data_IF_597018024815
#
_entry.id   IF_597018024815
#
_cell.length_a   1.000
_cell.length_b   1.000
_cell.length_c   1.000
_cell.angle_alpha   90.00
_cell.angle_beta   90.00
_cell.angle_gamma   90.00
#
_symmetry.space_group_name_H-M   'P 1'
#
loop_
_entity.id
_entity.type
_entity.pdbx_description
1 polymer ?
#
# COMPACT_ATOMS: atom_id res chain seq x y z
N UNK A 1 -3.68 19.79 -4.72
CA UNK A 1 -4.32 18.53 -4.14
C UNK A 1 -4.03 18.72 -2.41
N UNK A 2 -4.53 18.78 -1.24
CA UNK A 2 -4.95 18.58 -0.36
C UNK A 2 -5.18 17.49 0.53
N UNK A 3 -4.62 16.88 1.33
CA UNK A 3 -5.26 15.80 2.23
C UNK A 3 -6.27 16.25 3.24
N UNK A 4 -7.77 15.63 3.55
CA UNK A 4 -8.49 16.30 5.04
C UNK A 4 -8.89 15.32 5.49
N UNK A 5 -9.62 15.18 6.64
CA UNK A 5 -10.39 14.44 7.42
C UNK A 5 -9.58 13.59 8.21
N UNK A 6 -8.93 14.31 9.07
CA UNK A 6 -7.94 13.44 10.40
C UNK A 6 -8.46 13.73 11.54
N UNK A 7 -9.82 12.62 11.37
CA UNK A 7 -10.69 12.40 12.75
C UNK A 7 -9.76 10.97 12.85
N UNK A 8 -9.43 10.19 12.25
CA UNK A 8 -9.01 8.90 12.69
C UNK A 8 -7.69 8.96 12.83
N UNK A 9 -6.49 10.19 12.64
CA UNK A 9 -5.31 10.44 12.71
C UNK A 9 -4.46 10.42 14.23
N UNK A 10 -3.25 9.69 14.34
CA UNK A 10 -2.99 9.29 16.03
C UNK A 10 -1.60 9.50 15.99
N UNK A 11 -0.96 9.80 16.43
CA UNK A 11 0.46 9.98 16.81
C UNK A 11 1.21 8.47 17.29
N UNK A 12 2.51 8.62 16.52
CA UNK A 12 3.01 7.16 16.61
C UNK A 12 3.86 7.02 17.43
N UNK A 13 4.22 5.84 18.49
CA UNK A 13 4.68 5.47 19.20
C UNK A 13 5.11 4.05 19.18
N UNK A 14 6.34 4.20 19.61
CA UNK A 14 7.15 2.45 19.25
C UNK A 14 6.29 1.77 19.93
N UNK A 15 6.23 0.62 19.91
CA UNK A 15 5.62 -0.70 20.75
C UNK A 15 4.02 -0.59 21.68
N UNK A 16 3.41 0.52 21.25
CA UNK A 16 1.81 1.10 21.56
C UNK A 16 1.39 0.24 21.01
N UNK A 17 0.11 -0.18 21.42
CA UNK A 17 -1.06 -0.94 20.41
C UNK A 17 -2.31 -0.23 20.01
N UNK A 18 -2.79 -0.19 18.64
CA UNK A 18 -3.41 0.59 18.44
C UNK A 18 -4.81 0.15 17.70
N UNK A 19 -5.67 0.78 17.90
CA UNK A 19 -7.44 0.15 17.49
C UNK A 19 -7.27 0.02 15.63
N UNK A 20 -7.25 -0.98 15.88
CA UNK A 20 -7.74 -1.90 14.35
C UNK A 20 -9.15 -1.36 13.55
N UNK A 21 -10.13 -0.38 14.21
CA UNK A 21 -11.38 -0.32 13.80
C UNK A 21 -10.80 1.07 13.10
N UNK A 22 -10.05 1.51 12.20
CA UNK A 22 -9.83 2.28 11.37
C UNK A 22 -9.64 2.31 10.12
N UNK A 23 -9.96 3.37 9.34
CA UNK A 23 -9.70 3.26 8.05
C UNK A 23 -11.48 2.55 7.33
N UNK A 24 -11.65 2.71 5.90
CA UNK A 24 -12.49 2.36 5.15
C UNK A 24 -12.60 1.25 4.64
N UNK A 25 -13.24 -0.22 4.79
CA UNK A 25 -13.18 -1.48 4.52
C UNK A 25 -11.84 -1.87 2.78
N UNK A 26 -12.24 -1.43 2.26
CA UNK A 26 -11.33 -1.36 0.81
C UNK A 26 -9.96 -0.89 0.92
N UNK A 27 -9.80 -0.30 2.05
CA UNK A 27 -8.38 0.35 2.26
C UNK A 27 -7.76 -0.31 3.83
N UNK A 28 -7.73 -0.61 4.23
CA UNK A 28 -7.87 -1.58 5.19
C UNK A 28 -6.42 -2.45 4.88
N UNK A 29 -5.33 -2.15 5.42
CA UNK A 29 -4.23 -3.21 5.22
C UNK A 29 -4.38 -4.33 5.91
N UNK A 30 -3.65 -5.46 5.52
CA UNK A 30 -3.97 -6.87 6.40
C UNK A 30 -3.82 -7.11 7.79
N UNK A 31 -2.70 -6.09 8.27
CA UNK A 31 -2.93 -5.89 9.68
C UNK A 31 -3.68 -5.32 10.45
N UNK A 32 -5.20 -4.84 9.80
CA UNK A 32 -6.46 -4.68 10.36
C UNK A 32 -7.20 -5.27 10.56
N UNK A 33 -6.83 -5.98 9.46
CA UNK A 33 -7.94 -7.79 9.26
C UNK A 33 -7.67 -8.40 10.01
N UNK A 34 -6.60 -8.75 9.83
CA UNK A 34 -5.86 -10.32 10.29
C UNK A 34 -6.48 -10.29 11.53
N UNK A 35 -6.18 -9.14 12.68
CA UNK A 35 -6.82 -8.62 13.74
C UNK A 35 -8.34 -9.24 14.35
N UNK A 36 -8.76 -8.70 13.42
CA UNK A 36 -10.94 -8.23 13.22
C UNK A 36 -11.64 -9.63 12.93
N UNK A 37 -10.84 -10.43 11.80
CA UNK A 37 -11.73 -11.81 11.45
C UNK A 37 -10.82 -12.93 11.64
N UNK A 38 -9.77 -13.10 11.59
CA UNK A 38 -8.67 -14.40 11.26
C UNK A 38 -8.79 -14.86 12.79
N UNK A 39 -8.17 -13.38 13.96
CA UNK A 39 -8.39 -14.02 15.29
C UNK A 39 -9.52 -14.68 15.70
N UNK A 40 -10.81 -13.74 15.54
CA UNK A 40 -12.01 -14.54 15.98
C UNK A 40 -12.60 -16.04 14.74
N UNK A 41 -11.79 -16.09 13.81
CA UNK A 41 -12.13 -17.75 13.35
C UNK A 41 -11.12 -18.58 13.91
N UNK A 42 -9.90 -18.34 14.11
CA UNK A 42 -8.97 -19.16 15.05
C UNK A 42 -9.10 -19.29 16.14
N UNK A 43 -9.41 -18.43 16.94
CA UNK A 43 -10.37 -18.64 18.12
C UNK A 43 -11.10 -20.22 18.37
N UNK A 44 -12.00 -19.96 17.41
CA UNK A 44 -12.99 -21.10 17.30
C UNK A 44 -12.52 -22.24 16.66
N UNK A 45 -12.00 -22.07 15.49
CA UNK A 45 -11.53 -23.15 14.19
C UNK A 45 -9.92 -24.16 14.68
N UNK A 46 -9.32 -23.14 15.36
CA UNK A 46 -7.70 -23.71 15.39
C UNK A 46 -7.32 -22.74 13.99
N UNK A 47 -5.62 -22.74 14.73
CA UNK A 47 -4.86 -21.94 13.41
C UNK A 47 -4.45 -22.67 12.29
N UNK A 48 -4.09 -24.13 13.10
CA UNK A 48 -3.39 -24.79 11.84
C UNK A 48 -4.15 -24.92 10.18
N UNK A 49 -5.84 -25.23 10.50
CA UNK A 49 -6.79 -25.42 9.35
C UNK A 49 -6.63 -24.10 8.65
N UNK A 50 -6.69 -22.92 9.36
CA UNK A 50 -6.43 -21.38 8.89
C UNK A 50 -5.31 -21.36 7.90
N UNK A 51 -4.43 -21.49 8.16
CA UNK A 51 -3.23 -21.70 7.59
C UNK A 51 -2.66 -22.33 6.61
N UNK A 52 -3.27 -23.65 6.70
CA UNK A 52 -3.28 -24.44 5.24
C UNK A 52 -3.99 -24.03 4.49
N UNK A 53 -5.51 -22.84 4.47
CA UNK A 53 -6.34 -22.37 3.36
C UNK A 53 -5.35 -21.44 2.73
N UNK A 54 -4.65 -20.66 3.53
CA UNK A 54 -4.00 -19.48 3.52
C UNK A 54 -2.56 -20.05 2.34
N UNK A 55 -2.13 -20.87 2.62
CA UNK A 55 -1.17 -21.21 1.62
C UNK A 55 -1.60 -21.98 -0.02
N UNK A 56 -2.87 -22.12 0.17
CA UNK A 56 -3.83 -22.55 -0.98
C UNK A 56 -3.42 -21.65 -2.25
N UNK A 57 -3.44 -20.22 -1.80
CA UNK A 57 -3.20 -19.19 -2.80
C UNK A 57 -2.16 -18.72 -3.16
N UNK A 58 -1.38 -18.99 -4.72
CA UNK A 58 -0.21 -18.70 -5.02
C UNK A 58 -0.71 -17.10 -5.38
N UNK A 59 0.42 -16.31 -5.37
CA UNK A 59 0.51 -14.90 -5.62
C UNK A 59 0.56 -14.67 -7.12
N UNK A 60 -0.72 -13.97 -7.43
CA UNK A 60 -1.47 -13.78 -8.86
C UNK A 60 0.51 -12.59 -9.49
N UNK A 61 1.01 -12.44 -10.60
CA UNK A 61 1.36 -11.92 -11.57
C UNK A 61 0.44 -10.26 -11.71
N UNK A 62 1.21 -9.38 -11.54
CA UNK A 62 0.31 -8.59 -12.00
C UNK A 62 0.04 -7.94 -13.13
N UNK A 63 0.56 -8.88 -14.59
CA UNK A 63 -0.03 -8.77 -15.89
C UNK A 63 -1.74 -9.40 -15.85
N UNK A 64 -1.55 -10.36 -14.86
CA UNK A 64 -2.92 -10.97 -14.84
C UNK A 64 -4.29 -9.89 -15.09
N UNK A 65 -4.22 -8.50 -14.42
CA UNK A 65 -4.79 -7.44 -14.28
C UNK A 65 -4.76 -6.76 -15.22
N UNK A 66 -3.90 -6.58 -16.34
CA UNK A 66 -4.25 -6.18 -17.72
C UNK A 66 -4.94 -6.21 -18.29
N UNK A 67 -6.12 -4.84 -18.86
CA UNK A 67 -6.48 -5.52 -19.67
C UNK A 67 -7.17 -4.31 -20.65
N UNK A 68 -7.86 -4.42 -21.75
CA UNK A 68 -7.70 -3.37 -23.28
C UNK A 68 -7.86 -2.06 -22.53
N UNK A 69 -8.58 -1.48 -21.79
CA UNK A 69 -9.29 -0.79 -20.90
C UNK A 69 -8.12 -0.22 -20.39
N UNK A 70 -7.53 -0.46 -19.69
CA UNK A 70 -6.04 0.00 -18.53
C UNK A 70 -5.23 -0.30 -19.16
N UNK A 71 -4.64 -0.90 -20.11
CA UNK A 71 -2.90 -1.54 -20.08
C UNK A 71 -2.27 0.21 -20.52
N UNK A 72 -2.91 1.26 -21.34
CA UNK A 72 -2.28 2.74 -21.32
C UNK A 72 -2.42 3.06 -19.88
N UNK A 73 -2.25 2.81 -19.19
CA UNK A 73 -1.74 3.30 -17.63
C UNK A 73 -0.96 2.22 -16.93
N UNK A 74 -0.53 1.44 -17.52
CA UNK A 74 0.39 0.30 -16.96
C UNK A 74 1.70 0.54 -17.48
N UNK A 75 3.02 0.47 -16.45
CA UNK A 75 3.94 0.53 -17.04
C UNK A 75 4.85 -0.36 -16.66
N UNK A 76 5.93 -1.21 -17.01
CA UNK A 76 6.71 -1.90 -16.08
C UNK A 76 7.33 -1.56 -14.54
N UNK A 77 7.30 -0.29 -14.23
CA UNK A 77 7.76 0.90 -13.26
C UNK A 77 6.60 1.17 -12.15
N UNK A 78 5.50 1.34 -13.17
CA UNK A 78 4.14 1.16 -12.23
C UNK A 78 3.67 0.07 -11.48
N UNK A 79 4.16 -1.30 -12.31
CA UNK A 79 3.37 -2.75 -11.44
C UNK A 79 4.57 -2.58 -10.38
N UNK A 80 5.91 -2.27 -10.74
CA UNK A 80 6.98 -2.73 -8.99
C UNK A 80 6.50 -1.72 -8.17
N UNK A 81 6.20 -0.07 -8.20
CA UNK A 81 5.35 0.61 -7.55
C UNK A 81 4.52 -0.48 -6.91
N UNK A 82 3.78 -0.37 -7.51
CA UNK A 82 2.60 -1.18 -6.66
C UNK A 82 3.11 -2.41 -6.03
N UNK A 83 3.98 -3.31 -6.34
CA UNK A 83 4.45 -4.75 -5.30
C UNK A 83 5.01 -3.95 -4.01
N UNK A 84 5.89 -3.18 -4.27
CA UNK A 84 6.72 -2.35 -3.21
C UNK A 84 5.71 -1.81 -2.40
N UNK A 85 5.07 -1.37 -2.55
CA UNK A 85 3.86 -0.53 -1.48
C UNK A 85 2.59 -1.79 -1.20
N UNK A 86 2.12 -2.92 -2.10
CA UNK A 86 0.94 -3.87 -1.76
C UNK A 86 1.89 -5.01 -1.43
N UNK A 87 2.49 -4.88 0.05
CA UNK A 87 3.11 -6.15 0.76
C UNK A 87 2.51 -5.92 2.37
N UNK A 88 2.46 -7.97 2.07
CA UNK A 88 1.95 -8.01 3.56
C UNK A 88 2.52 -7.42 5.17
N UNK A 89 3.75 -8.27 4.83
CA UNK A 89 4.70 -7.91 5.99
C UNK A 89 4.66 -5.98 5.54
N UNK A 90 4.04 -5.23 6.59
CA UNK A 90 4.34 -3.32 6.70
C UNK A 90 5.60 -3.08 6.74
N UNK A 91 6.81 -4.28 7.41
CA UNK A 91 7.94 -3.63 7.62
C UNK A 91 8.70 -3.62 6.21
N UNK A 92 8.34 -4.13 5.01
CA UNK A 92 8.75 -4.54 3.51
C UNK A 92 8.26 -3.30 2.91
N UNK A 93 6.71 -2.64 3.25
CA UNK A 93 6.39 -1.49 1.99
C UNK A 93 7.54 -0.50 2.28
N UNK A 94 7.62 0.48 1.00
CA UNK A 94 8.29 1.46 0.73
C UNK A 94 7.12 2.59 1.97
N UNK A 95 8.48 2.93 2.54
CA UNK A 95 7.96 4.33 3.39
C UNK A 95 8.05 5.83 2.16
N UNK A 96 7.00 6.50 2.28
CA UNK A 96 6.72 7.81 1.72
C UNK A 96 7.86 8.42 0.91
N UNK A 97 8.67 8.67 1.33
CA UNK A 97 10.01 9.26 0.92
C UNK A 97 10.57 8.60 -0.05
N UNK A 98 10.58 7.28 0.42
CA UNK A 98 11.27 6.18 -1.27
C UNK A 98 10.50 6.10 -1.99
N UNK A 99 9.22 6.20 -2.33
CA UNK A 99 7.61 5.65 -2.88
C UNK A 99 7.92 7.27 -4.04
N UNK A 100 8.62 7.87 -3.43
CA UNK A 100 8.95 9.65 -4.47
C UNK A 100 9.82 9.29 -4.92
N UNK A 101 11.11 8.87 -4.74
CA UNK A 101 12.13 8.45 -5.15
C UNK A 101 11.88 7.38 -6.63
N UNK A 102 10.75 6.89 -6.50
CA UNK A 102 10.60 5.42 -7.59
C UNK A 102 10.64 6.15 -8.68
N UNK A 103 11.12 4.99 -9.52
CA UNK A 103 11.69 5.55 -11.16
C UNK A 103 10.18 5.93 -11.50
N UNK A 104 9.09 5.46 -11.49
CA UNK A 104 7.44 5.72 -11.91
C UNK A 104 7.42 7.17 -11.83
N UNK A 105 7.99 7.86 -10.88
CA UNK A 105 7.63 8.98 -11.08
C UNK A 105 8.98 10.17 -11.52
N UNK A 106 9.97 10.25 -12.18
CA UNK A 106 10.70 10.72 -12.69
C UNK A 106 10.61 11.28 -13.76
N UNK A 107 9.51 11.30 -14.36
CA UNK A 107 8.52 12.04 -15.65
C UNK A 107 8.26 13.60 -14.53
N UNK A 108 7.76 13.49 -13.55
CA UNK A 108 6.86 14.56 -12.27
C UNK A 108 8.22 15.30 -11.54
N UNK A 109 9.27 14.89 -11.37
CA UNK A 109 10.62 15.27 -11.02
C UNK A 109 11.20 16.39 -11.56
N UNK A 110 11.44 15.63 -13.18
CA UNK A 110 12.21 16.34 -13.96
C UNK A 110 11.26 17.77 -14.37
N UNK A 111 10.21 17.79 -14.51
CA UNK A 111 8.97 19.04 -14.49
C UNK A 111 8.95 19.68 -14.05
N UNK A 112 8.82 19.12 -12.03
CA UNK A 112 9.23 19.67 -11.60
C UNK A 112 10.34 20.85 -10.54
N UNK A 113 12.18 20.04 -11.42
CA UNK A 113 12.77 20.68 -11.35
C UNK A 113 12.88 22.22 -12.27
N UNK A 114 12.42 22.02 -13.64
CA UNK A 114 12.45 22.67 -14.57
C UNK A 114 11.32 24.38 -14.00
N UNK A 115 10.12 23.92 -13.54
CA UNK A 115 8.99 25.22 -12.87
C UNK A 115 10.48 25.56 -11.84
N UNK A 116 10.81 24.85 -10.82
CA UNK A 116 11.80 25.43 -9.94
C UNK A 116 13.08 26.61 -10.16
N UNK A 117 13.64 26.26 -11.26
CA UNK A 117 14.58 27.06 -12.01
C UNK A 117 14.17 27.91 -12.43
N UNK A 118 13.42 28.06 -13.31
CA UNK A 118 12.15 29.33 -13.71
C UNK A 118 12.08 30.36 -12.94
N UNK A 119 11.25 29.78 -11.85
CA UNK A 119 10.65 30.85 -10.68
C UNK A 119 12.15 31.39 -10.04
N UNK A 120 13.18 30.53 -9.73
CA UNK A 120 13.95 31.44 -9.12
C UNK A 120 15.23 31.87 -9.91
N UNK A 121 14.92 32.31 -11.43
CA UNK A 121 16.13 33.25 -12.31
C UNK A 121 14.61 34.33 -11.93
N UNK A 122 14.11 34.99 -11.40
CA UNK A 122 13.21 36.33 -11.39
C UNK A 122 13.15 36.59 -10.06
#
# INVERSE_FOLDING_TARGET
MRLIDWGLAEFYHPAQEYNVRVASRYFKGPELLVDYQLVRIAKVLGTDELFGYLHKQTRKRWEQFVQTENQHLVTPESLDLLDKLLRYDHQQRLTAAEAMQHPYFYPVLNEQTISNTDTKAI
#
